data_IF_548440775460
#
_entry.id   IF_548440775460
#
_cell.length_a   1.000
_cell.length_b   1.000
_cell.length_c   1.000
_cell.angle_alpha   90.00
_cell.angle_beta   90.00
_cell.angle_gamma   90.00
#
_symmetry.space_group_name_H-M   'P 1'
#
loop_
_entity.id
_entity.type
_entity.pdbx_description
1 polymer ?
#
# COMPACT_ATOMS: atom_id res chain seq x y z
N UNK A 1 -6.26 4.45 -5.51
CA UNK A 1 -6.94 3.44 -5.71
C UNK A 1 -6.80 2.84 -3.97
N UNK A 2 -7.51 1.74 -4.03
CA UNK A 2 -7.03 1.07 -2.73
C UNK A 2 -6.35 -0.17 -2.57
N UNK A 3 -5.37 -0.69 -1.53
CA UNK A 3 -4.56 -1.47 -1.94
C UNK A 3 -4.35 -2.40 -0.37
N UNK A 4 -4.49 -3.81 -0.20
CA UNK A 4 -4.24 -4.76 0.73
C UNK A 4 -2.61 -4.86 0.50
N UNK A 5 -2.17 -4.19 2.35
CA UNK A 5 -0.83 -4.54 2.64
C UNK A 5 -0.25 -6.17 2.90
N UNK A 6 0.75 -6.39 1.71
CA UNK A 6 1.12 -7.85 2.31
C UNK A 6 2.15 -8.11 3.60
N UNK A 7 2.68 -6.71 3.90
CA UNK A 7 3.42 -7.09 5.24
C UNK A 7 3.34 -5.56 5.47
N UNK A 8 3.79 -5.29 6.83
CA UNK A 8 3.99 -3.83 7.49
C UNK A 8 4.39 -3.00 7.36
N UNK A 9 4.23 -1.68 6.35
CA UNK A 9 4.68 -0.78 5.84
C UNK A 9 4.70 0.36 7.15
N UNK A 10 6.07 1.30 7.22
CA UNK A 10 5.92 1.93 7.88
C UNK A 10 5.79 3.62 7.42
N UNK A 11 4.89 4.17 8.45
CA UNK A 11 3.84 5.52 7.88
C UNK A 11 2.48 5.14 6.70
N UNK A 12 2.35 3.91 7.06
CA UNK A 12 0.88 3.17 5.98
C UNK A 12 0.18 2.64 6.27
N UNK A 13 0.82 1.38 7.08
CA UNK A 13 -0.55 0.42 8.10
C UNK A 13 0.44 -0.97 8.19
N UNK A 14 -0.36 -1.82 8.72
CA UNK A 14 0.17 -3.21 9.00
C UNK A 14 -0.32 -3.77 7.86
N UNK A 15 0.28 -5.51 7.71
CA UNK A 15 0.01 -6.50 6.86
C UNK A 15 -1.63 -7.26 6.99
N UNK A 16 -2.28 -6.82 6.12
CA UNK A 16 -3.23 -6.62 5.75
C UNK A 16 -4.68 -5.67 6.06
N UNK A 17 -4.07 -4.92 5.99
CA UNK A 17 -4.77 -2.86 6.16
C UNK A 17 -5.03 -3.38 4.54
N UNK A 18 -6.32 -2.55 4.49
CA UNK A 18 -6.88 -1.63 3.29
C UNK A 18 -6.47 -0.41 3.33
N UNK A 19 -5.78 0.19 2.20
CA UNK A 19 -5.25 1.45 2.59
C UNK A 19 -5.50 1.83 0.94
N UNK A 20 -5.65 3.49 1.58
CA UNK A 20 -5.86 4.44 0.39
C UNK A 20 -4.72 5.27 0.00
N UNK A 21 -4.09 4.69 -1.36
CA UNK A 21 -2.65 5.43 -1.80
C UNK A 21 -3.64 6.31 -3.49
N UNK A 22 -2.55 7.11 -3.64
CA UNK A 22 -2.35 7.74 -5.00
C UNK A 22 -2.12 6.45 -5.99
N UNK A 23 -2.46 6.65 -7.16
CA UNK A 23 -2.34 5.87 -7.86
C UNK A 23 -0.89 5.43 -8.39
N UNK A 24 -0.03 7.17 -8.90
CA UNK A 24 1.43 6.36 -8.70
C UNK A 24 2.46 5.80 -7.73
N UNK A 25 1.93 5.93 -6.13
CA UNK A 25 2.99 4.97 -5.29
C UNK A 25 2.52 4.20 -5.49
N UNK A 26 0.90 3.37 -5.63
CA UNK A 26 0.41 2.04 -5.69
C UNK A 26 1.62 1.40 -6.98
N UNK A 27 1.64 1.58 -7.95
CA UNK A 27 2.02 1.00 -9.40
C UNK A 27 3.72 1.12 -9.60
N UNK A 28 4.17 2.31 -8.71
CA UNK A 28 5.67 2.52 -9.14
C UNK A 28 6.41 2.55 -7.97
N UNK A 29 5.59 2.10 -6.81
CA UNK A 29 6.62 1.70 -5.75
C UNK A 29 5.86 0.23 -4.68
N UNK A 30 4.68 0.37 -4.58
CA UNK A 30 3.98 -0.83 -3.45
C UNK A 30 3.22 -2.35 -4.51
N UNK A 31 3.62 -1.74 -5.90
CA UNK A 31 3.11 -3.50 -6.98
C UNK A 31 4.41 -3.22 -7.75
N UNK A 32 5.19 -2.99 -8.31
CA UNK A 32 6.59 -3.09 -8.68
C UNK A 32 7.06 -4.16 -8.36
#
# INVERSE_FOLDING_TARGET
MKVILKEDVQNLGAMGDVVKVKNGYARNFLIP
#
